data_IF_319408684600
#
_entry.id   IF_319408684600
#
_cell.length_a   1.000
_cell.length_b   1.000
_cell.length_c   1.000
_cell.angle_alpha   90.00
_cell.angle_beta   90.00
_cell.angle_gamma   90.00
#
_symmetry.space_group_name_H-M   'P 1'
#
loop_
_entity.id
_entity.type
_entity.pdbx_description
1 polymer ?
#
# COMPACT_ATOMS: atom_id res chain seq x y z
N UNK A 1 7.51 -11.34 8.00
CA UNK A 1 6.75 -10.22 8.11
C UNK A 1 5.27 -10.67 7.80
N UNK A 2 4.31 -10.30 9.09
CA UNK A 2 3.17 -10.45 8.79
C UNK A 2 1.82 -9.33 8.38
N UNK A 3 1.28 -9.57 7.40
CA UNK A 3 0.32 -8.09 6.86
C UNK A 3 -0.09 -7.71 8.28
N UNK A 4 0.41 -6.18 7.97
CA UNK A 4 -0.66 -5.06 9.09
C UNK A 4 -1.99 -5.55 8.78
N UNK A 5 -3.10 -5.26 9.82
CA UNK A 5 -4.19 -5.38 9.56
C UNK A 5 -4.75 -3.90 9.35
N UNK A 6 -6.07 -3.94 8.72
CA UNK A 6 -6.59 -2.79 8.46
C UNK A 6 -6.98 -1.94 9.53
N UNK A 7 -7.28 -2.37 10.49
CA UNK A 7 -7.66 -2.02 11.83
C UNK A 7 -6.24 -0.99 12.62
N UNK A 8 -5.06 -1.71 13.12
CA UNK A 8 -3.48 -1.26 13.10
C UNK A 8 -3.04 -0.04 12.27
N UNK A 9 -3.60 -0.11 11.04
CA UNK A 9 -3.47 1.10 9.65
C UNK A 9 -4.01 2.58 10.28
N UNK A 10 -6.06 2.13 10.17
CA UNK A 10 -6.86 3.47 11.04
C UNK A 10 -6.22 4.00 12.19
N UNK A 11 -5.77 2.68 13.44
CA UNK A 11 -5.66 3.81 14.71
C UNK A 11 -4.13 4.65 14.55
N UNK A 12 -2.94 4.23 13.55
CA UNK A 12 -1.70 4.70 13.31
C UNK A 12 -2.32 5.93 12.59
N UNK A 13 -3.16 6.26 12.00
CA UNK A 13 -3.68 7.20 10.75
C UNK A 13 -4.00 8.11 11.89
N UNK A 14 -5.17 8.06 12.73
CA UNK A 14 -5.72 8.45 13.85
C UNK A 14 -5.22 9.34 14.13
N UNK A 15 -4.17 8.75 15.40
CA UNK A 15 -2.47 9.23 16.42
C UNK A 15 -1.86 10.30 15.01
N UNK A 16 -2.51 10.44 13.81
CA UNK A 16 -1.62 11.54 13.49
C UNK A 16 -0.15 10.71 12.69
N UNK A 17 0.09 9.46 12.80
CA UNK A 17 1.71 8.86 12.28
C UNK A 17 1.91 7.93 11.12
N UNK A 18 3.18 7.84 11.31
CA UNK A 18 3.48 7.25 9.77
C UNK A 18 3.67 5.58 10.24
N UNK A 19 3.75 4.66 9.37
CA UNK A 19 3.79 3.46 9.14
C UNK A 19 5.09 3.28 9.07
N UNK A 20 6.00 2.20 9.28
CA UNK A 20 7.60 2.17 8.31
C UNK A 20 7.71 2.23 7.21
N UNK A 21 8.64 2.43 6.43
CA UNK A 21 8.51 2.35 4.98
C UNK A 21 8.76 0.87 4.26
N UNK A 22 7.90 0.40 3.77
CA UNK A 22 7.39 -0.46 2.95
C UNK A 22 6.76 -1.85 4.39
N UNK A 23 6.27 -1.31 4.99
CA UNK A 23 5.68 -2.22 6.29
C UNK A 23 4.08 -2.83 6.11
N UNK A 24 3.56 -1.83 4.74
CA UNK A 24 2.45 -2.20 4.28
C UNK A 24 2.45 -2.56 3.00
N UNK A 25 1.42 -3.09 2.70
CA UNK A 25 1.18 -3.66 0.99
C UNK A 25 -0.72 -4.14 1.26
N UNK A 26 -1.20 -3.53 -0.08
CA UNK A 26 -2.75 -3.89 -0.11
C UNK A 26 -2.61 -5.02 -1.21
N UNK A 27 -3.51 -6.35 -0.88
CA UNK A 27 -3.76 -7.23 -2.31
C UNK A 27 -5.46 -6.84 -2.09
N UNK A 28 -5.98 -7.20 -3.42
CA UNK A 28 -5.44 -7.37 -4.63
C UNK A 28 -4.59 -6.09 -5.04
N UNK A 29 -3.56 -5.79 -5.44
CA UNK A 29 -2.18 -5.21 -5.63
C UNK A 29 -3.28 -3.84 -6.96
N UNK A 30 -3.64 -2.84 -6.89
CA UNK A 30 -4.01 -1.94 -7.55
C UNK A 30 -3.46 -2.36 -8.67
N UNK A 31 -4.37 -2.54 -9.91
CA UNK A 31 -3.97 -2.88 -11.30
C UNK A 31 -3.38 -1.61 -12.33
N UNK A 32 -2.02 -2.10 -12.19
CA UNK A 32 -1.36 -1.00 -12.60
C UNK A 32 -1.61 -0.47 -13.73
N UNK A 33 -2.32 0.79 -14.00
CA UNK A 33 -2.50 1.56 -15.23
C UNK A 33 -1.34 1.90 -16.15
N UNK A 34 -0.43 0.87 -16.38
CA UNK A 34 0.90 0.68 -17.02
C UNK A 34 -0.08 0.72 -18.39
N UNK A 35 0.30 1.50 -19.42
CA UNK A 35 -0.08 1.58 -20.77
C UNK A 35 1.35 1.52 -21.72
N UNK A 36 1.42 0.54 -22.20
CA UNK A 36 2.92 0.56 -23.27
C UNK A 36 2.21 0.72 -24.34
N UNK A 37 3.32 1.83 -25.02
CA UNK A 37 3.36 2.17 -26.71
C UNK A 37 4.16 1.59 -27.02
N UNK A 38 4.46 0.80 -28.11
CA UNK A 38 5.60 0.41 -28.52
C UNK A 38 5.70 1.15 -29.86
N UNK A 39 6.98 1.77 -30.01
CA UNK A 39 7.33 2.69 -30.71
C UNK A 39 8.21 1.55 -32.36
N UNK A 40 8.14 0.65 -32.15
CA UNK A 40 8.14 -0.13 -33.63
C UNK A 40 8.35 -0.06 -34.70
#
# INVERSE_FOLDING_TARGET
MFPTSINELFEVSDAGQLMPPKSTWFEPKLRSGLFVHELS
#
